data_IF_865573204421
#
_entry.id   IF_865573204421
#
_cell.length_a   1.000
_cell.length_b   1.000
_cell.length_c   1.000
_cell.angle_alpha   90.00
_cell.angle_beta   90.00
_cell.angle_gamma   90.00
#
_symmetry.space_group_name_H-M   'P 1'
#
loop_
_entity.id
_entity.type
_entity.pdbx_description
1 polymer ?
#
# COMPACT_ATOMS: atom_id res chain seq x y z
N UNK A 1 -7.05 7.30 -10.11
CA UNK A 1 -6.02 5.76 -9.75
C UNK A 1 -4.77 6.82 -10.80
N UNK A 2 -3.91 6.13 -10.38
CA UNK A 2 -2.64 6.57 -11.28
C UNK A 2 -2.30 5.50 -11.91
N UNK A 3 -1.71 5.59 -12.93
CA UNK A 3 -1.45 4.86 -14.21
C UNK A 3 -0.39 5.27 -14.99
N UNK A 4 0.95 3.91 -14.72
CA UNK A 4 2.42 4.20 -15.38
C UNK A 4 2.60 3.25 -16.42
N UNK A 5 2.70 3.25 -17.63
CA UNK A 5 3.19 2.70 -18.51
C UNK A 5 4.74 2.48 -18.50
N UNK A 6 5.13 1.43 -18.66
CA UNK A 6 6.51 0.62 -19.30
C UNK A 6 6.43 0.52 -20.60
N UNK A 7 7.04 0.88 -21.56
CA UNK A 7 7.67 0.77 -22.92
C UNK A 7 8.77 -0.70 -23.21
N UNK A 8 8.68 -1.60 -23.93
CA UNK A 8 8.97 -3.03 -23.95
C UNK A 8 9.52 -2.77 -25.59
N UNK A 9 10.56 -3.09 -25.70
CA UNK A 9 11.64 -3.19 -27.43
C UNK A 9 11.73 -2.07 -28.18
N UNK A 10 11.96 -1.83 -29.27
CA UNK A 10 12.34 -0.41 -29.65
C UNK A 10 11.16 -0.03 -31.03
N UNK A 11 11.04 1.64 -31.13
CA UNK A 11 10.60 2.22 -32.17
C UNK A 11 10.59 1.68 -33.67
N UNK A 12 12.01 1.36 -33.64
CA UNK A 12 12.15 1.40 -34.95
C UNK A 12 11.63 0.02 -35.66
N UNK A 13 11.27 -0.95 -34.59
CA UNK A 13 10.79 -2.45 -34.70
C UNK A 13 11.81 -3.63 -34.79
N UNK A 14 11.51 -4.40 -34.85
CA UNK A 14 11.98 -5.77 -34.67
C UNK A 14 11.22 -7.14 -35.75
N UNK A 15 12.22 -8.39 -36.19
CA UNK A 15 11.62 -9.35 -36.43
C UNK A 15 11.21 -10.62 -34.58
N UNK A 16 10.21 -11.05 -34.32
CA UNK A 16 10.62 -12.00 -33.09
C UNK A 16 9.84 -13.21 -33.82
N UNK A 17 10.86 -14.26 -33.44
CA UNK A 17 10.52 -15.92 -33.93
C UNK A 17 9.47 -16.52 -32.74
N UNK A 18 8.30 -15.82 -33.21
CA UNK A 18 6.98 -16.60 -32.04
C UNK A 18 6.57 -18.08 -32.56
N UNK A 19 6.35 -19.46 -31.70
CA UNK A 19 5.74 -20.16 -32.42
C UNK A 19 6.42 -20.67 -33.65
N UNK A 20 7.60 -20.68 -34.13
CA UNK A 20 8.48 -21.01 -35.33
C UNK A 20 7.73 -20.01 -36.45
N UNK A 21 6.80 -19.10 -36.14
CA UNK A 21 6.38 -17.66 -37.45
C UNK A 21 7.12 -16.36 -37.12
N UNK A 22 8.34 -16.09 -38.16
CA UNK A 22 8.56 -14.36 -37.93
C UNK A 22 7.59 -13.61 -38.01
N UNK A 23 7.31 -12.46 -37.31
CA UNK A 23 6.45 -11.75 -36.92
C UNK A 23 7.09 -10.38 -36.79
N UNK A 24 6.83 -9.57 -37.52
CA UNK A 24 7.10 -7.90 -37.53
C UNK A 24 6.21 -7.18 -36.35
N UNK A 25 7.36 -6.64 -35.32
CA UNK A 25 6.31 -6.12 -34.04
C UNK A 25 7.38 -5.07 -33.97
N UNK A 26 6.57 -3.32 -33.03
CA UNK A 26 7.17 -2.45 -32.95
C UNK A 26 6.83 -2.00 -31.93
N UNK A 27 7.48 -1.20 -30.99
CA UNK A 27 6.74 -0.42 -29.79
C UNK A 27 6.26 0.70 -29.77
N UNK A 28 4.94 1.03 -29.93
CA UNK A 28 4.21 1.96 -29.49
C UNK A 28 4.31 3.06 -28.37
N UNK A 29 5.14 4.15 -28.46
CA UNK A 29 5.16 4.78 -27.24
C UNK A 29 4.24 5.71 -27.00
N UNK A 30 3.97 6.30 -28.09
CA UNK A 30 2.65 7.16 -28.49
C UNK A 30 1.69 6.55 -27.44
N UNK A 31 0.94 5.93 -28.18
CA UNK A 31 0.16 5.45 -27.22
C UNK A 31 0.09 5.09 -25.97
N UNK A 32 1.12 4.20 -25.34
CA UNK A 32 1.82 4.62 -24.04
C UNK A 32 1.95 5.53 -23.69
N UNK A 33 2.37 6.86 -23.69
CA UNK A 33 2.42 7.69 -23.21
C UNK A 33 0.95 8.13 -22.75
N UNK A 34 0.01 8.98 -23.87
CA UNK A 34 -1.17 9.02 -23.73
C UNK A 34 -2.02 8.02 -22.91
N UNK A 35 -1.57 7.24 -22.65
CA UNK A 35 -2.56 6.35 -21.22
C UNK A 35 -1.91 6.92 -20.19
N UNK A 36 -0.47 6.86 -19.81
CA UNK A 36 -0.43 7.11 -18.64
C UNK A 36 -0.59 8.80 -18.37
N UNK A 37 -0.82 9.79 -19.09
CA UNK A 37 -1.05 11.05 -19.39
C UNK A 37 -2.72 10.83 -18.63
N UNK A 38 -3.83 10.20 -19.23
CA UNK A 38 -4.81 9.91 -19.22
C UNK A 38 -5.07 9.69 -17.75
N UNK A 39 -4.18 8.70 -17.34
CA UNK A 39 -4.17 8.19 -15.95
C UNK A 39 -2.99 9.00 -14.66
N UNK A 40 -2.75 10.42 -15.21
CA UNK A 40 -2.22 11.24 -14.73
C UNK A 40 -0.90 10.63 -13.43
N UNK A 41 -0.30 9.65 -14.74
CA UNK A 41 0.78 9.32 -13.96
C UNK A 41 2.28 9.66 -15.18
N UNK A 42 3.19 8.48 -15.34
CA UNK A 42 4.35 8.58 -16.65
C UNK A 42 4.79 7.49 -17.67
N UNK A 43 5.17 7.84 -18.13
CA UNK A 43 5.41 6.49 -19.39
C UNK A 43 6.78 6.40 -19.10
N UNK A 44 7.43 4.95 -19.19
CA UNK A 44 9.00 4.89 -18.97
C UNK A 44 9.73 3.69 -19.61
N UNK A 45 10.52 4.24 -20.44
CA UNK A 45 11.02 3.04 -21.77
C UNK A 45 12.25 2.22 -20.62
N UNK A 46 11.54 0.64 -21.19
CA UNK A 46 12.43 -0.24 -20.53
C UNK A 46 14.12 -0.27 -20.17
N UNK A 47 14.60 -0.01 -21.89
CA UNK A 47 16.30 0.10 -21.92
C UNK A 47 16.86 1.14 -20.98
N UNK A 48 16.17 2.45 -20.08
CA UNK A 48 16.56 3.04 -19.56
C UNK A 48 16.70 2.95 -18.03
N UNK A 49 17.43 1.98 -17.82
CA UNK A 49 16.86 1.17 -16.44
C UNK A 49 17.25 2.17 -15.48
N UNK A 50 18.08 2.97 -15.85
CA UNK A 50 18.43 4.05 -14.76
C UNK A 50 17.47 4.60 -13.84
N UNK A 51 16.36 4.86 -14.84
CA UNK A 51 14.95 5.96 -14.72
C UNK A 51 14.26 5.14 -13.28
N UNK A 52 13.89 3.88 -13.73
CA UNK A 52 13.28 2.79 -12.51
C UNK A 52 13.95 3.09 -11.14
N UNK A 53 14.86 3.34 -10.56
CA UNK A 53 15.63 3.43 -9.84
C UNK A 53 15.60 4.99 -9.13
N UNK A 54 15.36 5.64 -9.95
CA UNK A 54 15.07 7.18 -9.10
C UNK A 54 13.95 7.02 -8.71
N UNK A 55 12.69 6.23 -9.67
CA UNK A 55 11.28 6.22 -9.03
C UNK A 55 10.71 5.75 -8.20
N UNK A 56 11.57 4.32 -7.89
CA UNK A 56 11.89 3.62 -6.43
C UNK A 56 12.66 4.38 -4.97
N UNK A 57 13.47 5.46 -5.35
CA UNK A 57 14.04 6.54 -4.45
C UNK A 57 12.76 7.73 -4.23
N UNK A 58 11.80 7.70 -4.78
CA UNK A 58 11.13 9.16 -4.73
C UNK A 58 9.58 8.13 -4.11
N UNK A 59 9.52 6.87 -4.45
CA UNK A 59 8.16 6.23 -3.76
C UNK A 59 8.68 5.86 -2.25
N UNK A 60 10.30 5.47 -2.07
CA UNK A 60 10.43 5.02 -0.53
C UNK A 60 10.54 6.35 0.68
N UNK A 61 9.73 7.73 -0.08
CA UNK A 61 8.99 8.10 1.19
C UNK A 61 7.45 8.40 1.50
N UNK A 62 6.84 7.40 0.71
CA UNK A 62 5.46 7.52 1.43
C UNK A 62 4.93 6.08 2.01
N UNK A 63 5.69 5.06 2.27
CA UNK A 63 5.07 4.29 3.50
C UNK A 63 5.35 5.11 4.88
N UNK A 64 4.68 6.06 4.96
CA UNK A 64 4.33 7.13 6.02
C UNK A 64 3.54 6.04 7.10
N UNK A 65 4.16 5.48 8.23
CA UNK A 65 3.38 5.12 9.19
C UNK A 65 2.51 6.25 10.08
N UNK A 66 1.49 5.40 9.53
CA UNK A 66 -0.44 6.03 9.66
C UNK A 66 -0.43 5.44 11.18
N UNK A 67 -0.11 6.28 12.03
CA UNK A 67 -0.63 6.59 13.69
C UNK A 67 -1.77 6.30 13.87
N UNK A 68 -2.43 5.00 13.93
CA UNK A 68 -3.24 4.84 14.12
C UNK A 68 -3.31 5.25 15.82
N UNK A 69 -4.13 6.45 15.94
CA UNK A 69 -4.28 6.29 18.20
C UNK A 69 -5.41 4.64 18.11
N UNK A 70 -4.37 3.55 19.17
CA UNK A 70 -5.27 2.57 19.11
C UNK A 70 -6.20 2.97 20.15
N UNK A 71 -7.32 2.60 20.22
CA UNK A 71 -8.36 3.13 21.34
C UNK A 71 -8.30 2.01 22.38
N UNK A 72 -7.67 2.21 23.89
CA UNK A 72 -7.52 1.60 24.57
C UNK A 72 -8.76 1.51 26.15
N UNK A 73 -9.90 2.44 25.54
CA UNK A 73 -10.64 2.80 26.12
C UNK A 73 -11.91 1.58 26.50
N UNK A 74 -11.80 0.64 25.85
CA UNK A 74 -12.34 -0.38 26.21
C UNK A 74 -11.93 -1.29 27.03
N UNK A 75 -10.56 -1.65 26.84
CA UNK A 75 -9.78 -2.05 28.04
C UNK A 75 -10.17 -1.80 29.28
N UNK A 76 -9.72 -0.40 29.73
CA UNK A 76 -9.74 0.77 30.55
C UNK A 76 -11.20 0.51 30.71
N UNK A 77 -12.24 0.57 30.58
CA UNK A 77 -13.25 0.21 30.97
C UNK A 77 -13.66 -0.79 31.33
N UNK A 78 -13.14 -2.00 30.82
CA UNK A 78 -13.70 -3.48 31.72
C UNK A 78 -13.22 -3.47 32.95
N UNK A 79 -11.57 -2.51 32.95
CA UNK A 79 -10.49 -2.96 34.62
C UNK A 79 -11.12 -1.57 35.34
N UNK A 80 -11.66 -0.99 34.92
CA UNK A 80 -12.54 0.34 35.92
C UNK A 80 -14.26 -0.81 36.46
N UNK A 81 -14.62 -1.22 35.69
CA UNK A 81 -16.07 -2.42 35.85
C UNK A 81 -15.38 -3.44 36.77
N UNK A 82 -14.21 -4.14 36.53
CA UNK A 82 -14.25 -5.28 37.57
C UNK A 82 -13.66 -4.56 38.95
N UNK A 83 -12.96 -3.73 39.27
CA UNK A 83 -12.44 -2.65 40.39
C UNK A 83 -13.55 -2.07 41.19
N UNK A 84 -14.93 -1.47 40.61
CA UNK A 84 -16.13 -1.51 40.85
C UNK A 84 -17.12 -2.82 41.87
N UNK A 85 -16.79 -3.30 40.67
CA UNK A 85 -17.48 -4.93 41.42
C UNK A 85 -16.69 -5.60 42.63
N UNK A 86 -15.51 -5.44 42.51
CA UNK A 86 -14.71 -6.24 43.71
C UNK A 86 -14.55 -5.01 45.10
N UNK A 87 -14.53 -3.66 44.74
CA UNK A 87 -15.27 -2.36 45.61
C UNK A 87 -16.54 -3.17 46.11
N UNK A 88 -17.57 -3.39 45.74
CA UNK A 88 -18.71 -3.52 46.14
C UNK A 88 -18.70 -4.58 47.23
N UNK A 89 -18.28 -5.90 46.32
CA UNK A 89 -17.67 -7.01 47.09
C UNK A 89 -16.99 -7.51 48.56
N UNK A 90 -16.17 -6.30 48.86
CA UNK A 90 -15.04 -6.17 49.74
C UNK A 90 -16.18 -5.64 50.60
N UNK A 91 -17.03 -3.95 49.88
CA UNK A 91 -17.74 -3.35 50.82
C UNK A 91 -18.51 -3.42 51.86
N UNK A 92 -19.43 -5.12 50.59
CA UNK A 92 -20.16 -5.49 51.54
C UNK A 92 -19.72 -7.17 51.95
N UNK A 93 -18.87 -7.47 52.24
CA UNK A 93 -17.39 -8.17 53.15
C UNK A 93 -16.76 -7.81 54.32
N UNK A 94 -17.40 -6.33 54.62
CA UNK A 94 -16.63 -5.70 55.55
C UNK A 94 -18.10 -5.00 56.17
N UNK A 95 -18.86 -4.55 56.24
CA UNK A 95 -20.06 -4.19 56.35
C UNK A 95 -20.99 -5.29 57.19
N UNK A 96 -20.63 -7.08 56.79
CA UNK A 96 -20.76 -7.80 57.91
C UNK A 96 -19.87 -8.67 59.21
N UNK A 97 -19.14 -7.53 59.99
CA UNK A 97 -18.88 -7.81 60.86
C UNK A 97 -19.51 -8.48 62.04
N UNK A 98 -20.18 -9.57 61.98
CA UNK A 98 -20.26 -10.65 63.61
C UNK A 98 -21.35 -10.29 63.82
N UNK A 99 -22.75 -10.75 63.51
CA UNK A 99 -23.49 -10.78 64.51
C UNK A 99 -23.44 -11.98 65.34
#
# INVERSE_FOLDING_TARGET
IKVYTVGIGTPEGTFLTLGGRSIWVRLDEETLKEVAEIGGGRYFHASSTMELRQVYRQLGRTIGWERKPTDVSALAAVGALLLTAASLVLSRGWLHPLG
#
